data_IF_484262535125
#
_entry.id   IF_484262535125
#
_cell.length_a   1.000
_cell.length_b   1.000
_cell.length_c   1.000
_cell.angle_alpha   90.00
_cell.angle_beta   90.00
_cell.angle_gamma   90.00
#
_symmetry.space_group_name_H-M   'P 1'
#
loop_
_entity.id
_entity.type
_entity.pdbx_description
1 polymer ?
#
# COMPACT_ATOMS: atom_id res chain seq x y z
N UNK A 1 -2.72 -19.67 -0.53
CA UNK A 1 -2.96 -19.08 -1.86
C UNK A 1 -3.59 -18.11 -2.72
N UNK A 2 -2.28 -17.02 -2.59
CA UNK A 2 -3.16 -15.40 -2.74
C UNK A 2 -4.14 -15.85 -3.86
N UNK A 3 -5.53 -15.02 -3.98
CA UNK A 3 -6.42 -14.97 -4.81
C UNK A 3 -6.10 -14.68 -5.79
N UNK A 4 -6.63 -15.16 -7.04
CA UNK A 4 -6.09 -14.76 -8.73
C UNK A 4 -6.05 -13.57 -8.98
N UNK A 5 -6.70 -12.02 -8.10
CA UNK A 5 -7.05 -10.96 -7.99
C UNK A 5 -5.93 -10.14 -7.82
N UNK A 6 -5.90 -8.93 -8.62
CA UNK A 6 -4.91 -8.03 -8.60
C UNK A 6 -5.78 -6.49 -8.38
N UNK A 7 -5.67 -5.68 -7.21
CA UNK A 7 -6.11 -4.26 -7.85
C UNK A 7 -5.11 -3.44 -7.24
N UNK A 8 -4.66 -2.21 -8.36
CA UNK A 8 -4.74 -1.32 -8.33
C UNK A 8 -4.93 -0.63 -7.38
N UNK A 9 -4.16 0.24 -6.53
CA UNK A 9 -4.70 1.68 -6.50
C UNK A 9 -3.80 2.78 -6.68
N UNK A 10 -4.10 4.23 -7.21
CA UNK A 10 -3.54 5.68 -7.62
C UNK A 10 -2.52 5.61 -6.02
N UNK A 11 -3.64 5.91 -5.04
CA UNK A 11 -3.92 6.98 -4.07
C UNK A 11 -4.76 6.14 -2.86
N UNK A 12 -3.80 6.11 -1.51
CA UNK A 12 -4.98 5.94 -0.37
C UNK A 12 -6.20 7.23 -0.59
N UNK A 13 -7.44 6.78 0.22
CA UNK A 13 -8.22 7.87 0.12
C UNK A 13 -7.96 9.07 1.32
N UNK A 14 -7.94 10.42 1.42
CA UNK A 14 -7.87 11.04 2.27
C UNK A 14 -8.27 10.56 3.51
N UNK A 15 -9.23 10.10 3.76
CA UNK A 15 -9.78 9.64 5.05
C UNK A 15 -8.58 8.31 5.78
N UNK A 16 -8.23 7.59 4.60
CA UNK A 16 -7.24 6.13 5.38
C UNK A 16 -5.68 7.12 5.61
N UNK A 17 -5.64 7.71 4.71
CA UNK A 17 -3.81 7.97 4.67
C UNK A 17 -4.22 9.33 6.23
N UNK A 18 -5.11 10.35 6.30
CA UNK A 18 -5.24 10.97 8.00
C UNK A 18 -5.34 9.76 9.02
N UNK A 19 -6.13 8.90 8.84
CA UNK A 19 -6.26 7.22 9.83
C UNK A 19 -5.00 6.78 10.42
N UNK A 20 -4.41 6.22 9.26
CA UNK A 20 -3.19 5.47 9.35
C UNK A 20 -2.02 5.56 8.73
N UNK A 21 -1.69 7.08 8.26
CA UNK A 21 -0.85 7.51 7.19
C UNK A 21 0.23 7.61 7.77
N UNK A 22 0.82 7.48 9.78
CA UNK A 22 1.82 6.63 10.21
C UNK A 22 2.31 5.36 9.63
N UNK A 23 1.05 4.37 9.69
CA UNK A 23 1.54 2.82 9.08
C UNK A 23 1.80 2.74 7.49
N UNK A 24 1.58 3.86 6.83
CA UNK A 24 2.30 4.25 5.63
C UNK A 24 3.09 5.15 5.65
N UNK A 25 4.04 5.24 6.74
CA UNK A 25 5.77 6.10 6.51
C UNK A 25 6.61 5.27 6.72
N UNK A 26 7.14 5.64 5.64
CA UNK A 26 8.62 4.62 5.83
C UNK A 26 9.59 5.71 5.21
N UNK A 27 10.78 5.24 5.46
CA UNK A 27 12.35 5.69 4.86
C UNK A 27 12.30 5.65 3.01
N UNK A 28 12.09 6.65 2.72
CA UNK A 28 12.17 6.79 1.00
C UNK A 28 13.95 6.76 0.51
N UNK A 29 13.97 6.41 -0.56
CA UNK A 29 15.29 6.35 -1.21
C UNK A 29 16.68 7.11 -0.72
N UNK A 30 16.07 8.57 -0.22
CA UNK A 30 16.65 9.81 0.59
C UNK A 30 16.98 9.22 1.90
N UNK A 31 16.45 8.40 2.44
CA UNK A 31 16.68 8.18 3.54
C UNK A 31 15.58 8.60 4.59
N UNK A 32 14.56 9.64 4.27
CA UNK A 32 13.64 10.87 5.35
C UNK A 32 12.39 9.88 5.22
N UNK A 33 11.74 10.07 6.28
CA UNK A 33 10.35 9.94 6.28
C UNK A 33 9.67 10.05 5.29
N UNK A 34 8.53 9.01 4.49
CA UNK A 34 8.18 9.84 3.56
C UNK A 34 6.45 8.83 3.59
N UNK A 35 5.63 9.69 3.25
CA UNK A 35 4.04 8.63 3.48
C UNK A 35 3.65 8.34 1.69
N UNK A 36 3.66 7.27 1.86
CA UNK A 36 3.74 6.41 0.66
C UNK A 36 2.11 5.35 0.58
N UNK A 37 0.95 6.47 -0.42
CA UNK A 37 -0.20 5.79 -0.51
C UNK A 37 -0.50 5.19 -1.90
N UNK A 38 0.39 4.91 -3.14
CA UNK A 38 0.00 4.04 -3.97
C UNK A 38 0.60 2.43 -3.57
N UNK A 39 -0.70 1.68 -3.81
CA UNK A 39 -0.23 0.76 -3.25
C UNK A 39 -0.76 -0.71 -4.61
N UNK A 40 -0.50 -1.65 -4.87
CA UNK A 40 -1.45 -3.22 -5.25
C UNK A 40 -1.59 -4.01 -3.89
N UNK A 41 -3.33 -4.38 -4.27
CA UNK A 41 -3.36 -5.66 -3.25
C UNK A 41 -3.28 -6.94 -4.50
N UNK A 42 -2.44 -7.55 -4.24
CA UNK A 42 -2.57 -9.00 -4.50
C UNK A 42 -3.41 -10.06 -3.77
N UNK A 43 -4.33 -10.92 -4.50
CA UNK A 43 -5.25 -11.64 -3.69
C UNK A 43 -6.58 -10.32 -3.14
N UNK A 44 -6.93 -9.44 -4.05
CA UNK A 44 -8.20 -8.84 -3.55
C UNK A 44 -9.56 -9.34 -3.81
N UNK A 45 -10.20 -8.92 -2.69
CA UNK A 45 -11.18 -9.96 -2.45
C UNK A 45 -11.29 -10.69 -1.19
N UNK A 46 -9.91 -11.40 -1.02
CA UNK A 46 -9.79 -12.22 0.23
C UNK A 46 -9.52 -11.51 1.12
N UNK A 47 -9.56 -11.82 2.88
CA UNK A 47 -9.42 -10.96 4.19
C UNK A 47 -8.42 -10.48 4.52
N UNK A 48 -7.62 -9.72 4.95
CA UNK A 48 -6.32 -9.11 4.86
C UNK A 48 -5.56 -9.83 5.17
N UNK A 49 -5.76 -11.42 5.55
CA UNK A 49 -4.83 -12.36 5.67
C UNK A 49 -4.23 -12.93 4.31
N UNK A 50 -5.24 -13.04 3.65
CA UNK A 50 -5.07 -13.79 1.89
C UNK A 50 -4.87 -12.94 1.14
N UNK A 51 -4.73 -11.83 1.53
CA UNK A 51 -4.12 -10.63 0.56
C UNK A 51 -2.62 -10.39 0.91
N UNK A 52 -1.70 -9.87 0.02
CA UNK A 52 -0.34 -8.97 0.42
C UNK A 52 -0.45 -7.87 -0.48
N UNK A 53 -0.24 -6.36 0.48
CA UNK A 53 0.08 -5.33 -0.20
C UNK A 53 1.71 -4.63 -0.68
N UNK A 54 1.52 -4.23 -1.45
CA UNK A 54 2.34 -3.50 -2.11
C UNK A 54 2.88 -2.28 -1.86
N UNK A 55 3.40 -1.48 -0.95
CA UNK A 55 3.28 0.13 -1.22
C UNK A 55 4.51 0.69 -1.73
N UNK A 56 4.25 1.44 -2.54
CA UNK A 56 5.55 1.77 -3.77
C UNK A 56 4.92 3.40 -4.46
N UNK A 57 6.35 4.04 -4.67
CA UNK A 57 6.23 5.13 -5.88
C UNK A 57 6.84 4.91 -6.79
N UNK A 58 6.82 6.40 -7.46
CA UNK A 58 7.41 6.06 -8.79
C UNK A 58 8.75 6.98 -8.77
N UNK A 59 9.44 6.68 -9.38
CA UNK A 59 10.97 7.95 -8.98
C UNK A 59 11.22 8.57 -10.40
N UNK A 60 11.39 9.76 -10.60
CA UNK A 60 11.75 10.57 -11.64
C UNK A 60 12.38 9.89 -12.61
N UNK A 61 13.29 9.02 -12.75
CA UNK A 61 13.72 8.08 -13.29
C UNK A 61 13.09 6.72 -13.75
N UNK A 62 12.00 6.88 -13.49
CA UNK A 62 10.75 5.80 -13.77
C UNK A 62 10.92 4.27 -13.27
N UNK A 63 11.93 4.23 -12.08
CA UNK A 63 12.28 3.13 -11.56
C UNK A 63 11.03 3.55 -10.00
N UNK A 64 10.53 2.23 -9.48
CA UNK A 64 9.86 1.67 -8.93
C UNK A 64 10.37 1.79 -7.06
N UNK A 65 10.67 3.01 -6.54
CA UNK A 65 10.32 2.43 -4.90
C UNK A 65 9.44 1.58 -4.41
N UNK A 66 10.15 0.29 -3.35
CA UNK A 66 9.08 -0.47 -2.75
C UNK A 66 9.41 0.26 -1.12
N UNK A 67 8.16 0.49 -1.02
CA UNK A 67 8.01 0.68 0.68
C UNK A 67 7.70 -0.12 1.73
N UNK A 68 6.82 -1.06 1.19
CA UNK A 68 6.46 -2.07 2.19
C UNK A 68 6.01 -3.27 0.99
N UNK A 69 6.26 -4.57 1.51
CA UNK A 69 6.26 -5.95 0.57
C UNK A 69 5.44 -6.96 2.05
N UNK A 70 3.93 -7.01 2.17
CA UNK A 70 3.62 -7.75 3.22
C UNK A 70 1.75 -7.67 3.62
N UNK A 71 1.40 -8.38 4.89
CA UNK A 71 0.08 -7.92 5.32
C UNK A 71 -0.70 -6.93 5.01
N UNK A 72 -1.82 -7.01 4.76
CA UNK A 72 -2.98 -5.53 4.37
C UNK A 72 -2.68 -4.30 5.07
N UNK A 73 -2.12 -3.12 5.10
CA UNK A 73 -1.99 -2.26 5.91
C UNK A 73 -4.01 -1.88 6.08
N UNK A 74 -4.29 -1.50 7.41
CA UNK A 74 -5.44 -1.28 7.89
C UNK A 74 -5.99 0.28 7.10
N UNK A 75 -7.29 0.15 6.73
CA UNK A 75 -8.04 0.67 5.95
C UNK A 75 -9.18 1.48 6.45
N UNK A 76 -9.72 2.83 6.56
CA UNK A 76 -11.46 3.32 6.75
C UNK A 76 -12.75 2.52 6.31
N UNK A 77 -12.17 1.45 5.26
CA UNK A 77 -13.38 0.72 4.62
C UNK A 77 -12.93 -0.85 5.73
N UNK A 78 -14.15 -0.96 6.44
CA UNK A 78 -14.37 -2.29 7.43
C UNK A 78 -14.77 -3.55 6.51
N UNK A 79 -14.92 -3.07 5.33
CA UNK A 79 -15.46 -3.99 3.83
C UNK A 79 -14.25 -3.80 2.67
N UNK A 80 -13.29 -5.16 2.40
CA UNK A 80 -13.47 -6.65 1.72
C UNK A 80 -12.67 -7.66 2.01
#
# INVERSE_FOLDING_TARGET
IFGNAARWKPKDSPETARAFGAQRTWAGEDGKAKLFTRHVTLGHGLDARGCLQIYYDVLADGRVEVAWVGEHRPTVSVDT
#
